data_IF_030987576104
#
_entry.id   IF_030987576104
#
_cell.length_a   1.000
_cell.length_b   1.000
_cell.length_c   1.000
_cell.angle_alpha   90.00
_cell.angle_beta   90.00
_cell.angle_gamma   90.00
#
_symmetry.space_group_name_H-M   'P 1'
#
loop_
_entity.id
_entity.type
_entity.pdbx_description
1 polymer ?
#
# COMPACT_ATOMS: atom_id res chain seq x y z
N UNK A 1 -6.39 -11.15 1.06
CA UNK A 1 -6.93 -9.53 0.72
C UNK A 1 -7.04 -9.32 -0.80
N UNK A 2 -7.82 -9.03 -1.58
CA UNK A 2 -7.63 -9.12 -2.73
C UNK A 2 -6.57 -8.62 -3.61
N UNK A 3 -6.28 -9.54 -5.08
CA UNK A 3 -5.31 -9.06 -5.57
C UNK A 3 -4.94 -7.79 -5.97
N UNK A 4 -4.47 -6.92 -5.66
CA UNK A 4 -3.82 -5.45 -6.25
C UNK A 4 -4.78 -4.19 -4.84
N UNK A 5 -5.55 -4.95 -3.84
CA UNK A 5 -6.24 -4.48 -2.91
C UNK A 5 -5.16 -3.72 -2.14
N UNK A 6 -5.49 -2.70 -1.24
CA UNK A 6 -4.48 -2.19 -0.26
C UNK A 6 -3.91 -2.77 0.96
N UNK A 7 -2.91 -2.32 1.36
CA UNK A 7 -2.26 -3.17 2.69
C UNK A 7 -1.84 -1.69 3.44
N UNK A 8 -2.82 -1.73 4.66
CA UNK A 8 -2.76 -0.15 5.75
C UNK A 8 -1.75 -0.19 6.74
N UNK A 9 -1.28 0.88 7.20
CA UNK A 9 -1.09 0.90 8.76
C UNK A 9 -1.74 2.33 9.16
N UNK A 10 -2.11 1.86 10.87
CA UNK A 10 -2.74 2.84 11.57
C UNK A 10 -1.61 3.78 12.18
N UNK A 11 -1.59 5.15 11.50
CA UNK A 11 -0.73 6.34 12.38
C UNK A 11 -1.43 6.48 13.67
N UNK A 12 -0.40 7.09 14.76
CA UNK A 12 -0.95 7.56 15.77
C UNK A 12 -2.32 8.58 16.24
N UNK A 13 -2.71 9.25 15.18
CA UNK A 13 -3.28 10.30 14.95
C UNK A 13 -4.95 9.31 14.50
N UNK A 14 -4.68 8.05 14.29
CA UNK A 14 -5.92 7.30 13.55
C UNK A 14 -6.18 7.44 12.27
N UNK A 15 -5.34 8.00 11.03
CA UNK A 15 -5.31 8.34 10.07
C UNK A 15 -4.55 7.12 9.25
N UNK A 16 -4.86 6.35 8.32
CA UNK A 16 -4.17 5.09 7.60
C UNK A 16 -3.49 5.81 6.76
N UNK A 17 -2.70 4.95 6.41
CA UNK A 17 -1.08 5.20 5.32
C UNK A 17 -1.40 4.12 4.38
N UNK A 18 -0.99 3.93 3.63
CA UNK A 18 -1.44 2.60 2.24
C UNK A 18 0.41 2.55 1.87
N UNK A 19 0.98 1.59 2.34
CA UNK A 19 2.03 0.94 2.56
C UNK A 19 2.43 0.11 1.55
N UNK A 20 1.90 -0.85 1.41
CA UNK A 20 1.53 -2.01 0.41
C UNK A 20 0.32 -1.67 -0.54
N UNK A 21 0.96 -2.40 -1.80
CA UNK A 21 -0.44 -3.25 -2.71
C UNK A 21 -0.09 -5.07 -2.90
N UNK A 22 -1.18 -5.34 -2.54
CA UNK A 22 -1.39 -6.94 -2.86
C UNK A 22 -0.82 -7.35 -4.08
N UNK A 23 -0.05 -8.15 -3.68
CA UNK A 23 0.89 -8.87 -4.97
C UNK A 23 0.32 -10.36 -5.06
N UNK A 24 1.57 -11.23 -3.94
CA UNK A 24 1.42 -12.38 -4.07
C UNK A 24 1.54 -13.62 -2.73
N UNK A 25 1.08 -14.76 -2.77
CA UNK A 25 1.65 -15.03 -1.66
C UNK A 25 1.38 -16.79 -1.91
N UNK A 26 2.34 -17.50 -1.28
CA UNK A 26 1.69 -19.13 -0.91
C UNK A 26 1.17 -19.33 -0.38
N UNK A 27 -0.13 -19.72 -1.00
CA UNK A 27 -1.72 -19.87 -0.08
C UNK A 27 -2.30 -18.63 0.24
N UNK A 28 -3.40 -18.75 0.35
CA UNK A 28 -4.01 -17.84 1.15
C UNK A 28 -3.40 -17.09 2.38
N UNK A 29 -2.56 -16.97 2.76
CA UNK A 29 -1.88 -16.61 4.23
C UNK A 29 -1.27 -17.76 4.97
N UNK A 30 -0.75 -18.63 4.22
CA UNK A 30 0.17 -20.26 4.60
C UNK A 30 0.65 -19.63 5.88
N UNK A 31 0.70 -20.31 6.89
CA UNK A 31 1.41 -19.97 8.21
C UNK A 31 3.00 -20.54 7.61
N UNK A 32 4.00 -19.63 8.15
CA UNK A 32 5.74 -19.77 7.51
C UNK A 32 5.99 -18.83 6.54
N UNK A 33 4.92 -18.60 5.59
CA UNK A 33 5.05 -17.72 4.32
C UNK A 33 4.04 -16.51 4.32
N UNK A 34 5.16 -15.20 4.49
CA UNK A 34 4.41 -13.91 4.32
C UNK A 34 3.90 -13.89 2.92
N UNK A 35 2.78 -13.02 2.77
CA UNK A 35 1.97 -12.69 2.00
C UNK A 35 3.11 -11.33 1.47
N UNK A 36 3.52 -11.36 0.04
CA UNK A 36 4.33 -10.37 -0.33
C UNK A 36 3.72 -8.79 -1.47
N UNK A 37 4.55 -8.08 -0.93
CA UNK A 37 3.19 -6.20 -1.12
C UNK A 37 4.42 -5.93 -2.15
N UNK A 38 4.04 -5.05 -3.06
CA UNK A 38 4.77 -3.87 -3.59
C UNK A 38 5.25 -2.76 -2.98
N UNK A 39 6.52 -2.35 -2.52
CA UNK A 39 6.30 -1.27 -1.43
C UNK A 39 6.01 0.24 -2.35
N UNK A 40 4.85 0.72 -1.89
CA UNK A 40 4.24 1.96 -2.27
C UNK A 40 5.59 3.13 -1.71
N UNK A 41 6.26 3.03 -0.88
CA UNK A 41 7.71 3.92 -0.50
C UNK A 41 8.28 4.32 -1.65
N UNK A 42 8.29 2.96 -2.21
CA UNK A 42 9.34 3.08 -3.40
C UNK A 42 9.01 3.83 -4.67
N UNK A 43 8.17 4.02 -4.62
CA UNK A 43 7.04 4.87 -5.79
C UNK A 43 6.46 6.08 -5.63
N UNK A 44 6.64 6.52 -4.10
CA UNK A 44 6.37 7.56 -4.68
C UNK A 44 6.85 8.96 -5.30
N UNK A 45 7.92 9.60 -6.16
CA UNK A 45 8.18 9.78 -6.87
C UNK A 45 7.36 9.45 -8.23
N UNK A 46 7.37 8.51 -8.79
CA UNK A 46 6.22 7.94 -9.69
C UNK A 46 4.88 8.36 -9.62
N UNK A 47 3.97 8.14 -8.06
CA UNK A 47 3.05 8.72 -8.25
C UNK A 47 3.07 9.71 -8.16
N UNK A 48 4.00 10.79 -7.13
CA UNK A 48 3.54 12.25 -7.24
C UNK A 48 3.84 12.81 -8.34
N UNK A 49 4.66 12.00 -9.53
CA UNK A 49 4.78 13.01 -11.07
C UNK A 49 3.36 12.81 -11.59
N UNK A 50 2.85 11.75 -11.03
CA UNK A 50 1.69 11.32 -12.56
C UNK A 50 0.06 11.82 -11.34
N UNK A 51 0.28 12.03 -10.33
CA UNK A 51 -0.71 12.25 -9.88
C UNK A 51 -0.83 13.89 -9.66
N UNK A 52 -0.19 14.60 -10.40
CA UNK A 52 -0.23 16.16 -10.14
C UNK A 52 -1.32 16.95 -10.33
N UNK A 53 -2.37 16.48 -10.92
CA UNK A 53 -3.21 17.27 -11.06
C UNK A 53 -4.71 16.82 -10.36
N UNK A 54 -4.35 15.37 -9.17
CA UNK A 54 -5.02 15.09 -8.30
C UNK A 54 -5.76 15.88 -7.16
N UNK A 55 -6.44 15.66 -6.73
CA UNK A 55 -7.32 16.48 -5.11
C UNK A 55 -6.34 16.11 -3.92
N UNK A 56 -5.36 16.68 -3.67
CA UNK A 56 -4.66 16.36 -2.29
C UNK A 56 -5.46 16.94 -1.15
N UNK A 57 -5.19 15.96 -0.36
CA UNK A 57 -5.97 16.51 1.54
C UNK A 57 -4.64 17.23 1.65
N UNK A 58 -4.96 18.47 2.15
CA UNK A 58 -3.97 20.01 3.02
C UNK A 58 -4.40 19.38 4.23
N UNK A 59 -3.47 19.31 4.64
CA UNK A 59 -2.88 18.73 5.80
C UNK A 59 -3.75 19.84 7.32
#
# INVERSE_FOLDING_TARGET
GDSGGPLTVERGDKRYELVGVVSWGIGCGRVGYPGVYTRVTKYLYWIRHNARRGCFCSD
#
